data_IF_671607174223
#
_entry.id   IF_671607174223
#
_cell.length_a   1.000
_cell.length_b   1.000
_cell.length_c   1.000
_cell.angle_alpha   90.00
_cell.angle_beta   90.00
_cell.angle_gamma   90.00
#
_symmetry.space_group_name_H-M   'P 1'
#
loop_
_entity.id
_entity.type
_entity.pdbx_description
1 polymer ?
#
# COMPACT_ATOMS: atom_id res chain seq x y z
N UNK A 1 45.78 -48.78 -22.66
CA UNK A 1 44.22 -49.16 -22.41
C UNK A 1 44.17 -48.26 -20.85
N UNK A 2 43.97 -47.22 -21.38
CA UNK A 2 43.71 -46.05 -20.66
C UNK A 2 42.73 -45.85 -19.60
N UNK A 3 42.62 -45.76 -18.55
CA UNK A 3 41.55 -45.38 -17.62
C UNK A 3 41.38 -44.20 -17.36
N UNK A 4 40.04 -43.61 -17.47
CA UNK A 4 39.47 -41.82 -16.94
C UNK A 4 39.15 -42.23 -15.77
N UNK A 5 39.61 -41.66 -14.67
CA UNK A 5 38.58 -41.44 -13.46
C UNK A 5 37.87 -40.47 -13.64
N UNK A 6 36.67 -40.23 -13.29
CA UNK A 6 35.24 -39.32 -13.33
C UNK A 6 35.92 -38.65 -12.22
N UNK A 7 36.19 -37.12 -12.17
CA UNK A 7 36.27 -36.31 -11.12
C UNK A 7 34.54 -35.19 -11.08
N UNK A 8 33.50 -36.21 -10.86
CA UNK A 8 32.52 -34.88 -10.14
C UNK A 8 33.21 -33.60 -9.38
N UNK A 9 32.78 -32.72 -9.28
CA UNK A 9 32.45 -31.26 -8.28
C UNK A 9 31.46 -31.82 -6.86
N UNK A 10 32.27 -31.44 -6.04
CA UNK A 10 31.23 -31.39 -4.66
C UNK A 10 30.47 -30.21 -4.82
N UNK A 11 29.44 -30.10 -4.81
CA UNK A 11 28.70 -28.59 -4.43
C UNK A 11 28.60 -28.63 -3.09
N UNK A 12 29.24 -27.52 -2.27
CA UNK A 12 29.03 -27.07 -1.15
C UNK A 12 27.43 -26.31 -1.27
N UNK A 13 26.91 -26.90 -0.17
CA UNK A 13 25.59 -26.49 -0.21
C UNK A 13 25.54 -24.91 1.37
N UNK A 14 25.81 -24.31 0.92
CA UNK A 14 26.24 -22.76 2.03
C UNK A 14 24.94 -23.21 2.73
N UNK A 15 25.11 -23.06 3.85
CA UNK A 15 24.12 -22.15 5.25
C UNK A 15 23.92 -20.75 5.22
N UNK A 16 21.97 -21.21 5.58
CA UNK A 16 21.15 -20.07 5.37
C UNK A 16 21.84 -18.61 6.17
N UNK A 17 21.87 -17.55 5.46
CA UNK A 17 21.87 -16.44 6.18
C UNK A 17 20.27 -15.80 6.84
N UNK A 18 20.07 -16.00 7.96
CA UNK A 18 19.49 -15.69 8.66
C UNK A 18 19.17 -13.54 8.29
N UNK A 19 17.90 -13.54 7.79
CA UNK A 19 17.22 -12.60 7.25
C UNK A 19 16.36 -12.02 8.38
N UNK A 20 17.32 -11.14 9.19
CA UNK A 20 16.59 -10.31 10.34
C UNK A 20 16.11 -9.31 9.46
N UNK A 21 14.51 -9.61 10.00
CA UNK A 21 13.08 -8.49 9.73
C UNK A 21 13.96 -7.28 10.33
N UNK A 22 13.85 -6.14 9.52
CA UNK A 22 13.96 -5.17 9.71
C UNK A 22 12.93 -4.44 9.79
N UNK A 23 12.85 -4.01 11.01
CA UNK A 23 11.09 -3.02 11.45
C UNK A 23 10.96 -1.81 10.57
N UNK A 24 9.98 -1.03 10.31
CA UNK A 24 9.50 -0.22 9.55
C UNK A 24 9.72 0.87 9.83
N UNK A 25 10.93 0.95 10.53
CA UNK A 25 11.69 2.55 11.53
C UNK A 25 12.17 2.91 9.96
N UNK A 26 12.94 2.28 9.25
CA UNK A 26 13.82 3.06 8.20
C UNK A 26 13.48 4.02 7.28
N UNK A 27 12.24 3.89 7.05
CA UNK A 27 11.64 5.06 5.95
C UNK A 27 10.63 6.24 6.73
N UNK A 28 10.42 6.84 8.17
CA UNK A 28 10.59 7.71 8.57
C UNK A 28 11.69 8.79 8.92
N UNK A 29 13.31 7.80 8.71
CA UNK A 29 14.43 8.93 8.51
C UNK A 29 14.15 9.16 7.15
N UNK A 30 14.32 8.57 6.07
CA UNK A 30 14.63 9.24 4.80
C UNK A 30 13.78 10.52 4.55
N UNK A 31 11.96 10.49 4.92
CA UNK A 31 11.78 11.83 5.00
C UNK A 31 12.45 12.62 6.14
N UNK A 32 12.78 12.47 7.28
CA UNK A 32 13.46 13.51 7.32
C UNK A 32 14.73 14.23 7.27
N UNK A 33 15.31 13.51 6.30
CA UNK A 33 16.58 13.73 5.36
C UNK A 33 16.57 14.59 4.41
N UNK A 34 15.55 14.71 3.32
CA UNK A 34 15.45 15.70 2.36
C UNK A 34 14.88 16.92 2.95
N UNK A 35 14.25 16.94 4.12
CA UNK A 35 13.78 18.66 4.99
C UNK A 35 15.14 19.50 5.27
N UNK A 36 16.38 19.02 4.91
CA UNK A 36 17.35 19.77 4.61
C UNK A 36 18.18 20.01 3.69
N UNK A 37 18.01 19.97 2.49
CA UNK A 37 18.95 20.76 1.48
C UNK A 37 18.57 22.25 2.01
N UNK A 38 19.86 23.01 1.75
CA UNK A 38 19.87 24.40 2.15
C UNK A 38 19.06 24.92 0.68
N UNK A 39 18.43 25.61 0.96
CA UNK A 39 17.60 26.89 -0.02
C UNK A 39 18.89 27.12 -0.94
N UNK A 40 18.62 26.99 -1.98
CA UNK A 40 19.84 27.94 -2.94
C UNK A 40 19.54 29.60 -2.59
N UNK A 41 21.07 30.27 -2.69
CA UNK A 41 21.02 31.47 -1.94
C UNK A 41 20.02 31.98 -3.85
N UNK A 42 19.15 33.11 -2.69
CA UNK A 42 18.52 34.07 -3.26
C UNK A 42 19.53 34.99 -3.89
N UNK A 43 19.31 34.55 -5.79
CA UNK A 43 20.22 35.36 -5.88
C UNK A 43 19.76 37.23 -6.04
N UNK A 44 20.41 38.47 -5.48
CA UNK A 44 19.66 39.43 -5.05
C UNK A 44 19.19 40.03 -6.65
N UNK A 45 18.80 41.13 -6.59
CA UNK A 45 17.67 41.78 -8.29
C UNK A 45 18.77 42.38 -8.63
N UNK A 46 19.85 43.21 -8.47
CA UNK A 46 20.99 43.86 -8.70
C UNK A 46 21.64 43.01 -9.34
N UNK A 47 22.06 41.39 -9.07
CA UNK A 47 23.00 40.46 -9.99
C UNK A 47 22.34 39.47 -10.87
N UNK A 48 20.64 40.40 -10.71
CA UNK A 48 19.64 39.22 -12.11
C UNK A 48 20.16 40.09 -13.15
N UNK A 49 19.84 41.75 -13.22
CA UNK A 49 20.09 42.54 -14.33
C UNK A 49 21.52 42.28 -14.36
N UNK A 50 22.76 42.15 -14.12
CA UNK A 50 24.22 42.13 -14.39
C UNK A 50 24.05 41.07 -15.08
N UNK A 51 23.61 40.10 -14.93
CA UNK A 51 24.10 38.54 -15.72
C UNK A 51 22.67 38.64 -17.04
N UNK A 52 21.48 39.01 -16.88
CA UNK A 52 20.53 39.62 -17.91
C UNK A 52 22.02 40.37 -19.26
N UNK A 53 22.18 41.29 -18.66
CA UNK A 53 23.02 42.11 -19.41
C UNK A 53 24.32 41.61 -20.17
N UNK A 54 25.03 40.55 -19.55
CA UNK A 54 25.93 39.44 -19.99
C UNK A 54 25.47 38.47 -20.76
N UNK A 55 24.48 38.32 -20.58
CA UNK A 55 23.51 37.33 -21.71
C UNK A 55 23.40 37.86 -22.97
N UNK A 56 22.57 38.94 -22.71
CA UNK A 56 22.34 39.69 -24.41
C UNK A 56 23.38 40.44 -24.64
N UNK A 57 24.53 40.65 -24.08
CA UNK A 57 26.05 40.91 -24.83
C UNK A 57 26.49 39.74 -25.50
N UNK A 58 26.35 38.48 -25.08
CA UNK A 58 26.95 37.53 -25.82
C UNK A 58 25.94 36.64 -26.88
N UNK A 59 24.24 36.80 -26.71
CA UNK A 59 23.86 36.58 -27.61
C UNK A 59 23.95 37.75 -28.95
N UNK A 60 24.51 39.03 -28.54
CA UNK A 60 24.64 39.81 -29.82
C UNK A 60 25.58 39.07 -30.66
N UNK A 61 26.96 38.47 -29.64
CA UNK A 61 28.13 38.56 -30.29
C UNK A 61 28.08 36.75 -31.07
N UNK A 62 27.06 36.16 -30.60
CA UNK A 62 27.16 34.93 -31.59
C UNK A 62 26.34 35.30 -32.67
N UNK A 63 25.23 35.91 -32.98
CA UNK A 63 24.23 36.68 -34.03
C UNK A 63 25.70 36.97 -34.96
N UNK A 64 26.35 38.27 -34.99
CA UNK A 64 27.63 38.59 -35.26
C UNK A 64 28.60 37.45 -35.97
N UNK A 65 28.50 36.44 -35.49
CA UNK A 65 29.39 35.25 -35.64
C UNK A 65 28.84 34.53 -36.93
N UNK A 66 27.27 34.25 -36.79
CA UNK A 66 26.43 33.33 -37.17
C UNK A 66 26.55 34.28 -38.60
N UNK A 67 26.42 35.33 -39.07
CA UNK A 67 26.21 35.89 -40.22
C UNK A 67 27.82 35.86 -40.44
N UNK A 68 28.90 36.33 -39.93
CA UNK A 68 29.79 36.37 -40.68
C UNK A 68 30.48 34.66 -41.44
N UNK A 69 30.36 33.67 -39.78
CA UNK A 69 31.29 32.84 -40.40
C UNK A 69 29.93 31.34 -40.60
N UNK A 70 28.72 31.48 -41.05
CA UNK A 70 27.62 30.60 -41.24
C UNK A 70 27.09 30.16 -39.97
N UNK A 71 25.81 29.51 -40.20
CA UNK A 71 25.27 28.59 -39.21
C UNK A 71 25.55 27.29 -39.37
N UNK A 72 25.94 26.68 -37.97
CA UNK A 72 26.16 25.14 -37.72
C UNK A 72 25.72 24.99 -36.72
N UNK A 73 25.51 23.50 -35.69
CA UNK A 73 24.48 22.66 -35.02
C UNK A 73 24.92 23.64 -34.11
N UNK A 74 26.28 23.74 -34.12
CA UNK A 74 27.62 24.10 -32.88
C UNK A 74 26.69 25.47 -32.18
N UNK A 75 26.58 26.15 -33.22
CA UNK A 75 26.67 27.65 -32.73
C UNK A 75 24.80 27.74 -32.40
N UNK A 76 24.06 27.07 -32.88
CA UNK A 76 22.77 27.04 -33.23
C UNK A 76 22.13 26.81 -31.36
N UNK A 77 22.57 25.56 -30.97
CA UNK A 77 23.11 24.93 -29.55
C UNK A 77 23.26 26.16 -28.84
N UNK A 78 24.84 26.42 -29.31
CA UNK A 78 25.20 28.16 -27.93
C UNK A 78 24.14 28.37 -28.11
N UNK A 79 23.43 29.30 -29.26
CA UNK A 79 22.44 30.39 -29.10
C UNK A 79 21.34 29.61 -28.11
N UNK A 80 20.28 29.22 -28.28
CA UNK A 80 18.98 28.34 -27.86
C UNK A 80 20.02 27.97 -26.09
N UNK A 81 21.15 27.70 -25.75
CA UNK A 81 21.56 27.70 -24.36
C UNK A 81 21.41 28.90 -23.88
N UNK A 82 21.88 29.44 -24.44
CA UNK A 82 21.87 31.51 -24.11
C UNK A 82 20.58 31.86 -23.87
N UNK A 83 19.46 32.13 -24.80
CA UNK A 83 18.47 32.01 -24.77
C UNK A 83 17.57 31.66 -23.90
N UNK A 84 17.90 30.02 -23.41
CA UNK A 84 16.75 29.70 -22.51
C UNK A 84 17.48 30.35 -21.19
N UNK A 85 19.27 30.81 -21.09
CA UNK A 85 19.19 31.06 -19.49
C UNK A 85 18.66 31.99 -19.38
N UNK A 86 18.32 33.45 -20.59
CA UNK A 86 18.20 34.58 -20.59
C UNK A 86 16.38 34.21 -20.23
N UNK A 87 15.87 33.13 -20.75
CA UNK A 87 14.37 33.18 -20.87
C UNK A 87 14.33 32.65 -18.95
N UNK A 88 14.49 32.00 -18.60
CA UNK A 88 14.86 31.69 -17.20
C UNK A 88 15.29 32.55 -15.72
N UNK A 89 15.98 33.64 -16.58
CA UNK A 89 16.42 34.93 -15.19
C UNK A 89 14.94 35.71 -15.56
N UNK A 90 14.54 36.04 -16.85
CA UNK A 90 13.42 37.18 -16.91
C UNK A 90 11.80 36.39 -16.12
N UNK A 91 11.82 35.48 -16.26
CA UNK A 91 11.02 34.70 -15.39
C UNK A 91 10.78 34.84 -14.15
N UNK A 92 11.92 34.33 -13.12
CA UNK A 92 12.36 34.38 -11.89
C UNK A 92 12.04 36.44 -11.48
N UNK A 93 12.71 37.16 -12.44
CA UNK A 93 12.54 38.72 -12.20
C UNK A 93 11.11 39.36 -12.21
N UNK A 94 9.64 38.38 -12.43
CA UNK A 94 8.38 39.21 -12.42
C UNK A 94 8.30 39.94 -14.30
N UNK A 95 9.39 39.68 -14.92
CA UNK A 95 9.52 39.91 -16.25
C UNK A 95 9.04 39.38 -16.87
N UNK A 96 7.84 39.84 -18.13
CA UNK A 96 7.34 38.74 -18.93
C UNK A 96 8.44 38.66 -20.18
N UNK A 97 9.32 37.26 -20.30
CA UNK A 97 10.29 36.97 -21.25
C UNK A 97 10.06 37.87 -22.68
N UNK A 98 10.98 38.42 -23.01
CA UNK A 98 11.19 38.65 -24.24
C UNK A 98 10.94 37.68 -25.50
N UNK A 99 9.92 37.32 -26.31
CA UNK A 99 9.94 36.03 -27.50
C UNK A 99 10.94 35.93 -28.08
N UNK A 100 11.65 37.56 -28.36
CA UNK A 100 12.46 37.62 -29.68
C UNK A 100 13.53 36.87 -29.39
N UNK A 101 13.87 36.88 -29.09
CA UNK A 101 15.52 35.68 -28.43
C UNK A 101 15.21 34.31 -28.65
N UNK A 102 13.82 33.70 -27.98
CA UNK A 102 13.76 32.98 -28.50
C UNK A 102 13.11 31.87 -29.62
N UNK A 103 12.48 33.01 -30.24
CA UNK A 103 12.11 32.66 -31.56
C UNK A 103 13.10 32.59 -32.44
N UNK A 104 13.88 33.45 -32.03
CA UNK A 104 15.17 33.64 -32.97
C UNK A 104 15.96 32.10 -33.25
N UNK A 105 16.15 32.27 -31.88
CA UNK A 105 17.02 30.47 -31.06
C UNK A 105 16.09 29.08 -31.84
N UNK A 106 14.67 29.57 -31.99
CA UNK A 106 13.92 28.33 -32.28
C UNK A 106 14.20 28.12 -34.25
N UNK A 107 14.13 29.67 -34.85
CA UNK A 107 14.34 29.40 -36.08
C UNK A 107 15.87 28.99 -36.33
N UNK A 108 17.08 29.53 -35.31
CA UNK A 108 18.45 29.14 -36.11
C UNK A 108 18.45 27.53 -35.81
N UNK A 109 17.89 27.41 -34.68
CA UNK A 109 17.89 25.68 -34.59
C UNK A 109 17.37 24.73 -35.44
N UNK A 110 16.11 25.08 -35.94
CA UNK A 110 15.40 24.40 -37.44
C UNK A 110 16.15 24.88 -38.58
N UNK A 111 16.68 25.89 -38.68
CA UNK A 111 17.10 26.01 -40.01
C UNK A 111 18.44 24.97 -40.22
N UNK A 112 19.32 25.47 -38.98
CA UNK A 112 20.13 24.13 -38.99
C UNK A 112 20.40 22.42 -38.78
N UNK A 113 18.71 22.05 -38.41
CA UNK A 113 18.22 21.03 -38.52
C UNK A 113 18.04 20.69 -39.92
N UNK A 114 17.56 21.22 -40.32
CA UNK A 114 17.32 21.26 -42.11
C UNK A 114 18.68 21.16 -43.11
N UNK A 115 19.65 22.22 -42.38
CA UNK A 115 20.87 22.03 -43.44
C UNK A 115 21.61 20.67 -42.77
N UNK A 116 21.15 20.37 -41.46
CA UNK A 116 22.33 19.19 -40.84
C UNK A 116 21.67 18.22 -40.77
N UNK A 117 21.46 16.49 -41.54
CA UNK A 117 20.99 15.99 -41.44
C UNK A 117 21.04 15.11 -40.20
N UNK A 118 22.12 14.62 -39.86
CA UNK A 118 22.29 14.07 -38.77
C UNK A 118 22.20 14.50 -37.42
N UNK A 119 22.55 15.92 -37.35
CA UNK A 119 22.17 16.00 -35.93
C UNK A 119 20.48 16.69 -36.06
N UNK A 120 19.90 16.59 -37.16
CA UNK A 120 18.56 17.35 -37.08
C UNK A 120 17.71 17.02 -36.10
N UNK A 121 17.68 15.88 -35.63
CA UNK A 121 17.18 15.23 -34.35
C UNK A 121 17.28 15.85 -33.14
N UNK A 122 18.38 16.48 -32.67
CA UNK A 122 19.08 16.93 -31.52
C UNK A 122 18.52 18.17 -31.53
N UNK A 123 18.75 18.91 -32.46
CA UNK A 123 18.09 20.12 -32.72
C UNK A 123 16.65 20.58 -32.83
N UNK A 124 15.98 19.79 -33.48
CA UNK A 124 14.86 20.02 -33.27
C UNK A 124 13.99 20.08 -31.72
N UNK A 125 14.66 18.36 -30.60
CA UNK A 125 14.32 18.17 -29.15
C UNK A 125 14.21 19.61 -28.46
N UNK A 126 15.93 20.24 -28.98
CA UNK A 126 16.12 21.62 -28.36
C UNK A 126 14.98 22.94 -28.55
N UNK A 127 14.84 23.12 -29.68
CA UNK A 127 13.41 23.53 -30.37
C UNK A 127 12.18 23.24 -29.37
N UNK A 128 11.75 21.86 -29.60
CA UNK A 128 10.94 21.52 -28.55
C UNK A 128 10.91 21.72 -27.32
N UNK A 129 12.04 22.25 -26.19
CA UNK A 129 12.45 22.57 -24.83
C UNK A 129 11.90 23.86 -24.93
N UNK A 130 12.24 24.58 -26.14
CA UNK A 130 12.23 26.77 -26.29
C UNK A 130 10.20 26.49 -26.09
N UNK A 131 10.17 25.62 -26.95
CA UNK A 131 8.45 26.03 -27.00
C UNK A 131 7.79 25.32 -25.75
N UNK A 132 8.36 24.37 -24.81
CA UNK A 132 7.82 23.81 -23.80
C UNK A 132 7.93 25.26 -22.70
N UNK A 133 9.27 25.99 -22.62
CA UNK A 133 9.51 27.28 -21.65
C UNK A 133 8.03 28.06 -22.43
N UNK A 134 7.89 28.26 -23.39
CA UNK A 134 7.14 29.22 -23.67
C UNK A 134 5.11 28.87 -23.32
N UNK A 135 5.38 27.83 -23.10
CA UNK A 135 3.87 27.53 -22.59
C UNK A 135 3.34 26.78 -24.07
N UNK A 136 3.62 26.14 -24.74
CA UNK A 136 3.18 25.91 -26.46
C UNK A 136 3.42 24.26 -26.51
N UNK A 137 2.78 23.54 -25.50
CA UNK A 137 3.18 22.15 -25.56
C UNK A 137 2.87 21.64 -26.97
N UNK A 138 1.69 22.05 -27.52
CA UNK A 138 1.40 21.47 -29.24
C UNK A 138 2.64 21.46 -30.16
N UNK A 139 3.40 22.64 -30.36
CA UNK A 139 4.28 22.66 -31.20
C UNK A 139 5.43 21.76 -30.71
N UNK A 140 5.94 21.74 -28.97
CA UNK A 140 6.89 21.04 -28.33
C UNK A 140 6.72 19.71 -29.04
N UNK A 141 5.19 19.58 -29.02
CA UNK A 141 5.07 17.68 -29.27
C UNK A 141 5.05 17.40 -30.51
N UNK A 142 4.78 18.19 -31.62
CA UNK A 142 5.32 17.83 -33.19
C UNK A 142 6.67 17.89 -33.29
N UNK A 143 7.46 18.78 -32.78
CA UNK A 143 9.13 18.70 -32.63
C UNK A 143 9.70 17.25 -32.11
N UNK A 144 9.14 16.99 -31.51
CA UNK A 144 9.92 15.63 -30.51
C UNK A 144 8.96 14.36 -31.19
N UNK A 145 8.17 14.45 -31.89
CA UNK A 145 7.90 13.91 -32.99
C UNK A 145 8.87 13.37 -34.28
N UNK A 146 8.69 15.00 -34.93
CA UNK A 146 9.51 14.96 -36.03
C UNK A 146 10.71 14.37 -35.72
N UNK A 147 11.45 14.91 -34.54
CA UNK A 147 12.87 14.03 -34.08
C UNK A 147 12.98 12.74 -33.82
N UNK A 148 11.60 12.48 -33.25
CA UNK A 148 11.76 10.98 -32.84
C UNK A 148 11.37 10.15 -34.34
N UNK A 149 10.86 10.66 -35.13
CA UNK A 149 10.54 9.36 -36.98
C UNK A 149 12.20 9.71 -37.71
N UNK A 150 12.68 10.58 -37.17
CA UNK A 150 14.36 10.66 -37.79
C UNK A 150 15.21 9.89 -36.76
N UNK A 151 15.32 9.42 -35.72
CA UNK A 151 16.43 9.32 -34.40
C UNK A 151 15.82 8.56 -33.13
N UNK A 152 15.31 7.74 -33.18
CA UNK A 152 14.32 7.26 -31.96
C UNK A 152 15.13 6.97 -31.24
N UNK A 153 14.76 7.57 -29.96
CA UNK A 153 15.56 7.39 -28.86
C UNK A 153 15.04 7.57 -27.40
N UNK A 154 15.11 7.09 -26.04
CA UNK A 154 14.20 6.99 -25.12
C UNK A 154 14.23 8.08 -24.60
N UNK A 155 14.99 8.78 -24.60
CA UNK A 155 15.16 10.40 -24.22
C UNK A 155 14.15 11.63 -24.68
N UNK A 156 14.32 11.31 -26.19
CA UNK A 156 13.71 12.07 -26.90
C UNK A 156 11.85 11.87 -26.58
N UNK A 157 11.54 10.47 -26.24
CA UNK A 157 9.93 9.65 -26.07
C UNK A 157 9.84 10.39 -24.71
N UNK A 158 10.72 10.54 -23.67
CA UNK A 158 10.36 10.68 -22.28
C UNK A 158 10.33 12.44 -22.20
N UNK A 159 10.91 13.01 -23.01
CA UNK A 159 10.93 14.54 -23.19
C UNK A 159 9.34 14.99 -23.89
N UNK A 160 8.47 13.93 -24.81
CA UNK A 160 7.19 14.05 -25.39
C UNK A 160 6.29 13.64 -24.08
N UNK A 161 6.70 12.40 -23.50
CA UNK A 161 5.84 12.02 -22.13
C UNK A 161 5.74 13.53 -21.53
N UNK A 162 6.73 14.21 -21.20
CA UNK A 162 6.70 14.79 -19.81
C UNK A 162 5.98 16.29 -20.47
N UNK A 163 5.09 16.50 -21.92
CA UNK A 163 4.20 17.85 -21.78
C UNK A 163 3.44 17.24 -21.36
N UNK A 164 2.51 18.33 -20.91
CA UNK A 164 0.83 18.30 -20.21
C UNK A 164 -0.11 18.04 -21.49
N UNK A 165 -0.94 16.80 -20.70
CA UNK A 165 -1.87 15.81 -22.09
C UNK A 165 -2.54 16.86 -22.43
N UNK A 166 -2.82 16.68 -23.99
CA UNK A 166 -3.29 16.94 -24.71
C UNK A 166 -4.03 16.30 -25.88
N UNK A 167 -5.16 16.13 -26.75
CA UNK A 167 -5.55 15.26 -27.68
C UNK A 167 -4.26 15.49 -28.82
N UNK A 168 -3.19 16.32 -29.20
CA UNK A 168 -2.28 17.24 -29.97
C UNK A 168 -1.41 16.21 -29.43
N UNK A 169 -0.27 16.48 -28.06
CA UNK A 169 0.45 15.24 -27.26
C UNK A 169 -0.19 13.82 -27.48
N UNK A 170 -1.41 13.29 -26.54
CA UNK A 170 -1.84 11.92 -27.55
C UNK A 170 -1.48 11.29 -28.46
N UNK A 171 -1.76 12.71 -30.12
CA UNK A 171 -1.77 12.08 -31.15
C UNK A 171 -0.18 11.59 -31.19
N UNK A 172 0.55 12.72 -31.20
CA UNK A 172 2.30 12.50 -31.32
C UNK A 172 2.77 11.34 -30.26
N UNK A 173 2.22 11.02 -29.16
CA UNK A 173 3.08 10.03 -28.69
C UNK A 173 2.48 8.35 -29.16
N UNK A 174 1.09 8.47 -29.74
CA UNK A 174 0.89 7.38 -30.38
C UNK A 174 1.44 7.24 -31.64
N UNK A 175 1.64 8.48 -32.77
CA UNK A 175 2.49 8.01 -33.76
C UNK A 175 3.82 8.01 -33.55
N UNK A 176 4.33 8.31 -32.47
CA UNK A 176 6.05 7.70 -32.53
C UNK A 176 6.29 6.51 -31.73
N UNK A 177 5.25 5.81 -30.86
CA UNK A 177 5.00 4.44 -30.37
C UNK A 177 5.48 3.34 -31.56
N UNK A 178 5.24 3.69 -32.57
CA UNK A 178 5.52 2.24 -33.67
C UNK A 178 6.67 2.87 -33.98
N UNK A 179 7.84 4.04 -33.89
CA UNK A 179 9.16 4.19 -33.82
C UNK A 179 9.93 3.63 -33.07
N UNK A 180 9.29 3.91 -32.39
CA UNK A 180 10.05 3.41 -30.30
C UNK A 180 10.59 2.23 -30.36
N UNK A 181 9.30 1.36 -30.73
CA UNK A 181 9.17 -0.08 -30.49
C UNK A 181 10.56 -1.07 -31.05
N UNK A 182 11.33 -0.85 -32.35
CA UNK A 182 12.24 -1.31 -32.33
C UNK A 182 13.35 -1.15 -32.21
N UNK A 183 13.42 0.30 -31.20
CA UNK A 183 14.97 0.43 -30.19
C UNK A 183 14.58 0.16 -28.96
N UNK A 184 13.33 -0.45 -28.70
CA UNK A 184 12.98 -0.92 -26.78
C UNK A 184 13.82 -2.00 -26.81
N UNK A 185 14.54 -2.04 -26.11
CA UNK A 185 14.67 -4.02 -25.15
C UNK A 185 13.53 -4.82 -25.45
N UNK A 186 13.27 -5.98 -25.14
CA UNK A 186 12.25 -6.52 -24.35
C UNK A 186 11.67 -5.83 -23.32
N UNK A 187 12.19 -5.92 -21.87
CA UNK A 187 11.83 -5.11 -21.24
C UNK A 187 10.88 -3.76 -21.01
N UNK A 188 11.76 -3.05 -21.96
CA UNK A 188 11.31 -1.90 -22.21
C UNK A 188 10.24 -1.77 -23.30
N UNK A 189 9.65 -2.99 -24.14
CA UNK A 189 8.61 -2.90 -24.91
C UNK A 189 7.40 -2.96 -23.94
N UNK A 190 7.71 -3.61 -23.23
CA UNK A 190 6.34 -3.73 -22.00
C UNK A 190 5.89 -2.79 -21.48
N UNK A 191 6.87 -1.45 -21.05
CA UNK A 191 6.80 -0.51 -20.34
C UNK A 191 6.11 0.62 -21.55
N UNK A 192 6.86 0.78 -22.64
CA UNK A 192 6.36 1.11 -24.06
C UNK A 192 4.72 1.01 -24.47
N UNK A 193 4.31 -0.37 -24.18
CA UNK A 193 3.52 -0.55 -24.69
C UNK A 193 2.26 -0.19 -23.77
N UNK A 194 2.66 -0.22 -22.22
CA UNK A 194 1.69 0.39 -21.41
C UNK A 194 1.63 1.73 -21.38
N UNK A 195 2.48 2.80 -21.61
CA UNK A 195 2.62 3.83 -21.82
C UNK A 195 1.62 4.27 -22.94
N UNK A 196 1.81 3.62 -24.04
CA UNK A 196 1.09 4.17 -25.33
C UNK A 196 -0.36 3.35 -25.48
N UNK A 197 -1.01 2.31 -24.46
CA UNK A 197 -1.91 1.46 -24.27
C UNK A 197 -2.87 2.87 -23.31
N UNK A 198 -1.99 3.57 -22.43
CA UNK A 198 -2.74 4.51 -21.29
C UNK A 198 -2.85 5.74 -22.50
N UNK A 199 -2.06 6.03 -23.33
CA UNK A 199 -2.44 7.39 -23.76
C UNK A 199 -3.57 6.94 -25.04
N UNK A 200 -3.94 5.95 -25.54
CA UNK A 200 -4.58 5.13 -26.13
C UNK A 200 -5.79 5.20 -25.58
N UNK A 201 -6.28 5.31 -23.71
CA UNK A 201 -7.25 5.40 -23.64
C UNK A 201 -7.90 4.20 -23.24
N UNK A 202 -7.11 2.79 -23.23
CA UNK A 202 -7.17 1.29 -23.31
C UNK A 202 -7.71 1.39 -24.58
N UNK A 203 -7.77 2.12 -25.87
CA UNK A 203 -7.78 1.63 -27.08
C UNK A 203 -6.97 0.88 -27.80
N UNK A 204 -7.08 -0.48 -27.55
CA UNK A 204 -5.97 -1.53 -28.11
C UNK A 204 -5.50 -1.15 -30.08
N UNK A 205 -6.37 -0.66 -30.67
CA UNK A 205 -6.76 -1.29 -31.78
C UNK A 205 -5.78 0.47 -32.49
N UNK A 206 -5.85 1.17 -31.59
CA UNK A 206 -4.42 2.61 -31.77
C UNK A 206 -3.20 1.98 -31.75
N UNK A 207 -3.15 1.22 -31.49
CA UNK A 207 -1.45 0.47 -31.59
C UNK A 207 -1.18 -0.19 -32.80
N UNK A 208 -0.52 0.35 -33.66
CA UNK A 208 -0.14 -0.17 -35.09
C UNK A 208 0.49 -0.67 -35.36
N UNK A 209 1.69 -1.29 -34.38
CA UNK A 209 2.85 -1.94 -34.60
C UNK A 209 2.89 -3.11 -35.19
N UNK A 210 3.64 -4.26 -35.66
CA UNK A 210 3.77 -5.86 -35.97
C UNK A 210 3.30 -6.51 -34.69
N UNK A 211 4.11 -6.43 -33.92
CA UNK A 211 4.31 -7.40 -32.79
C UNK A 211 3.37 -6.39 -31.25
N UNK A 212 2.34 -5.38 -31.76
CA UNK A 212 1.49 -5.13 -30.35
C UNK A 212 0.29 -5.53 -29.71
N UNK A 213 -0.06 -6.57 -30.49
CA UNK A 213 -0.88 -7.60 -29.83
C UNK A 213 0.48 -8.86 -29.03
N UNK A 214 1.43 -9.02 -29.26
CA UNK A 214 2.12 -9.89 -28.75
C UNK A 214 2.85 -9.48 -27.05
N UNK A 215 2.64 -7.77 -27.26
CA UNK A 215 3.48 -7.04 -26.14
C UNK A 215 2.18 -6.67 -25.08
N UNK A 216 1.20 -6.94 -25.64
CA UNK A 216 0.16 -6.39 -25.09
C UNK A 216 -0.61 -8.04 -23.99
N UNK A 217 -0.43 -9.23 -24.86
CA UNK A 217 -0.43 -10.14 -23.98
C UNK A 217 0.80 -10.44 -22.69
N UNK A 218 1.87 -10.23 -22.95
CA UNK A 218 2.51 -10.23 -21.97
C UNK A 218 1.86 -8.99 -20.47
N UNK A 219 1.61 -7.62 -20.85
CA UNK A 219 0.88 -7.21 -19.56
C UNK A 219 -0.44 -7.96 -19.30
N UNK A 220 -0.94 -8.08 -20.25
CA UNK A 220 -2.39 -8.90 -19.89
C UNK A 220 -2.23 -10.42 -18.99
N UNK A 221 -1.01 -11.18 -18.93
CA UNK A 221 -0.62 -11.73 -18.24
C UNK A 221 -0.04 -11.55 -16.94
N UNK A 222 0.58 -10.33 -16.68
CA UNK A 222 1.23 -9.88 -15.57
C UNK A 222 0.30 -9.28 -14.85
N UNK A 223 -0.92 -9.01 -14.92
CA UNK A 223 -2.03 -7.93 -14.55
C UNK A 223 -2.54 -9.13 -14.22
N UNK A 224 -3.23 -10.48 -15.02
CA UNK A 224 -3.72 -11.48 -14.36
C UNK A 224 -3.02 -12.51 -12.93
N UNK A 225 -1.57 -11.61 -13.24
CA UNK A 225 -1.08 -12.66 -12.34
C UNK A 225 -0.61 -11.63 -10.93
N UNK A 226 -0.84 -10.43 -10.75
CA UNK A 226 -1.04 -9.87 -9.78
C UNK A 226 -2.63 -9.71 -9.08
N UNK A 227 -3.29 -9.70 -9.47
CA UNK A 227 -4.81 -9.44 -9.28
C UNK A 227 -5.13 -11.65 -8.68
N UNK A 228 -4.08 -12.04 -9.41
CA UNK A 228 -4.26 -13.58 -8.41
C UNK A 228 -3.98 -13.65 -6.95
N UNK A 229 -2.23 -13.16 -6.90
CA UNK A 229 -1.70 -12.62 -5.70
C UNK A 229 -2.59 -12.48 -4.97
N UNK A 230 -3.16 -10.83 -5.56
CA UNK A 230 -4.22 -10.23 -4.26
C UNK A 230 -5.57 -10.88 -3.53
N UNK A 231 -5.90 -11.52 -4.39
CA UNK A 231 -7.08 -12.67 -3.78
C UNK A 231 -6.58 -13.35 -2.97
N UNK A 232 -5.51 -14.15 -3.22
CA UNK A 232 -4.74 -14.82 -2.37
C UNK A 232 -4.59 -14.51 -1.24
N UNK A 233 -3.85 -13.20 -0.92
CA UNK A 233 -3.32 -12.20 0.02
C UNK A 233 -5.28 -12.25 0.91
N UNK A 234 -6.44 -11.51 0.35
CA UNK A 234 -7.13 -11.82 0.98
C UNK A 234 -7.76 -12.70 1.19
N UNK A 235 -7.85 -14.03 0.53
CA UNK A 235 -8.43 -15.43 1.17
C UNK A 235 -7.55 -15.74 2.20
N UNK A 236 -5.96 -15.44 2.44
CA UNK A 236 -5.59 -16.03 3.71
C UNK A 236 -5.55 -14.80 4.83
N UNK A 237 -6.01 -13.45 4.48
CA UNK A 237 -6.49 -12.27 5.96
C UNK A 237 -7.89 -12.71 6.12
N UNK A 238 -9.48 -13.26 5.53
CA UNK A 238 -10.05 -13.55 5.49
C UNK A 238 -10.19 -15.18 6.53
N UNK A 239 -9.52 -16.30 5.98
CA UNK A 239 -8.73 -17.63 6.92
C UNK A 239 -8.64 -16.96 8.64
N UNK A 240 -7.78 -15.89 8.17
CA UNK A 240 -6.79 -15.62 9.30
C UNK A 240 -8.02 -15.17 10.67
N UNK A 241 -8.37 -14.15 10.42
CA UNK A 241 -9.80 -13.49 11.31
C UNK A 241 -10.85 -14.42 11.26
N UNK A 242 -10.91 -15.13 10.72
CA UNK A 242 -12.43 -16.65 10.89
C UNK A 242 -11.22 -17.39 11.96
N UNK A 243 -10.13 -17.91 11.92
CA UNK A 243 -10.00 -18.86 12.98
C UNK A 243 -9.33 -17.73 14.60
N UNK A 244 -8.71 -16.73 14.46
CA UNK A 244 -9.07 -15.89 15.61
C UNK A 244 -10.13 -15.45 16.07
N UNK A 245 -11.11 -15.09 15.56
CA UNK A 245 -12.41 -15.08 15.85
C UNK A 245 -13.13 -16.64 17.02
N UNK A 246 -12.79 -17.63 16.17
CA UNK A 246 -13.38 -18.62 16.89
C UNK A 246 -12.96 -18.90 18.30
N UNK A 247 -11.66 -18.80 18.09
CA UNK A 247 -10.60 -19.03 19.26
C UNK A 247 -10.86 -18.17 20.44
N UNK A 248 -10.63 -16.85 20.41
CA UNK A 248 -11.31 -15.91 21.06
C UNK A 248 -12.26 -16.13 22.10
N UNK A 249 -13.75 -16.33 20.92
CA UNK A 249 -15.36 -16.66 21.80
C UNK A 249 -14.53 -17.63 22.89
N UNK A 250 -14.14 -18.76 22.11
CA UNK A 250 -14.48 -20.48 23.28
C UNK A 250 -13.39 -20.15 24.48
N UNK A 251 -12.94 -19.17 24.43
CA UNK A 251 -11.86 -18.75 25.87
C UNK A 251 -12.43 -17.65 26.69
N UNK A 252 -13.31 -16.62 25.88
CA UNK A 252 -14.46 -15.63 26.44
C UNK A 252 -15.25 -16.41 27.20
N UNK A 253 -15.61 -17.60 26.34
CA UNK A 253 -17.17 -18.29 27.12
C UNK A 253 -16.84 -18.55 28.31
N UNK A 254 -15.45 -19.58 28.52
CA UNK A 254 -14.93 -20.00 29.80
C UNK A 254 -14.61 -19.59 31.20
N UNK A 255 -13.67 -17.97 30.48
CA UNK A 255 -13.76 -17.51 31.78
C UNK A 255 -14.93 -16.34 32.22
N UNK A 256 -15.26 -16.36 31.08
CA UNK A 256 -16.75 -15.39 31.82
C UNK A 256 -17.88 -16.19 32.22
N UNK A 257 -18.15 -17.33 31.92
CA UNK A 257 -19.08 -18.04 32.38
C UNK A 257 -19.44 -18.97 33.58
N UNK A 258 -20.17 -18.57 34.64
CA UNK A 258 -20.23 -19.23 35.80
C UNK A 258 -19.99 -20.71 35.91
N UNK A 259 -19.34 -21.65 36.34
CA UNK A 259 -19.41 -22.96 36.25
C UNK A 259 -19.55 -23.68 34.93
N UNK A 260 -18.89 -22.92 34.32
CA UNK A 260 -18.90 -23.56 32.70
C UNK A 260 -17.39 -24.52 33.02
N UNK A 261 -17.12 -25.18 33.83
CA UNK A 261 -15.86 -26.26 33.72
C UNK A 261 -16.20 -26.84 35.41
N UNK A 262 -15.14 -27.86 35.87
CA UNK A 262 -15.38 -28.71 36.76
C UNK A 262 -15.40 -28.18 38.09
N UNK A 263 -15.92 -28.37 39.06
CA UNK A 263 -15.50 -27.11 40.39
C UNK A 263 -14.19 -27.87 40.62
N UNK A 264 -13.56 -26.90 41.86
CA UNK A 264 -12.30 -27.48 42.06
C UNK A 264 -12.43 -28.13 43.68
N UNK A 265 -13.63 -27.99 44.37
CA UNK A 265 -14.54 -28.75 45.30
C UNK A 265 -15.67 -28.40 45.43
N UNK A 266 -16.84 -29.40 45.78
CA UNK A 266 -18.05 -29.95 46.10
C UNK A 266 -18.98 -28.02 45.85
N UNK A 267 -18.44 -27.22 45.17
CA UNK A 267 -19.01 -25.82 45.41
C UNK A 267 -18.56 -24.85 44.18
N UNK A 268 -18.71 -24.85 42.88
CA UNK A 268 -17.93 -23.68 42.04
C UNK A 268 -18.36 -22.32 42.58
N UNK A 269 -18.97 -22.04 43.46
CA UNK A 269 -19.29 -20.56 43.55
C UNK A 269 -18.57 -19.56 44.94
N UNK A 270 -17.97 -20.71 45.87
CA UNK A 270 -16.80 -20.99 46.57
C UNK A 270 -15.36 -21.20 46.42
N UNK A 271 -15.14 -22.29 45.36
CA UNK A 271 -13.71 -23.14 45.21
C UNK A 271 -13.68 -22.48 43.86
N UNK A 272 -14.25 -21.86 43.06
CA UNK A 272 -13.78 -22.18 41.79
C UNK A 272 -14.20 -23.16 41.04
N UNK A 273 -13.45 -23.02 39.75
CA UNK A 273 -13.71 -24.32 38.12
C UNK A 273 -12.76 -23.93 37.57
N UNK A 274 -12.49 -25.45 36.83
CA UNK A 274 -11.07 -24.99 36.01
C UNK A 274 -12.40 -25.78 34.41
N UNK A 275 -12.26 -25.12 33.53
CA UNK A 275 -12.77 -25.41 32.14
C UNK A 275 -11.22 -25.71 31.16
N UNK A 276 -11.34 -26.71 30.17
CA UNK A 276 -11.09 -27.30 29.30
C UNK A 276 -11.31 -26.42 28.21
N UNK A 277 -10.00 -25.58 28.02
CA UNK A 277 -10.52 -24.99 26.31
C UNK A 277 -9.07 -25.36 25.26
N UNK A 278 -8.90 -24.93 24.50
CA UNK A 278 -8.19 -25.97 22.78
C UNK A 278 -6.74 -25.31 22.95
N UNK A 279 -6.70 -23.93 23.48
CA UNK A 279 -5.11 -23.52 23.97
C UNK A 279 -4.77 -23.86 25.49
N UNK A 280 -5.64 -24.68 26.25
CA UNK A 280 -5.17 -25.00 27.53
C UNK A 280 -6.23 -24.67 28.49
N UNK A 281 -5.99 -25.28 29.92
CA UNK A 281 -6.75 -24.93 31.44
C UNK A 281 -7.27 -23.30 31.29
N UNK A 282 -8.89 -23.09 31.40
CA UNK A 282 -8.55 -22.04 32.68
C UNK A 282 -9.05 -22.87 33.72
N UNK A 283 -8.43 -21.75 34.79
CA UNK A 283 -8.63 -21.67 35.91
C UNK A 283 -9.12 -20.86 36.90
N UNK A 284 -10.40 -20.70 37.27
CA UNK A 284 -11.22 -19.73 37.53
C UNK A 284 -11.10 -19.70 39.50
N UNK A 285 -11.42 -19.07 40.01
CA UNK A 285 -10.74 -18.34 41.45
C UNK A 285 -12.01 -17.02 42.05
N UNK A 286 -12.64 -18.10 43.19
CA UNK A 286 -13.60 -16.92 43.86
C UNK A 286 -12.81 -15.88 45.13
N UNK A 287 -13.56 -14.66 45.15
CA UNK A 287 -13.01 -14.03 46.77
C UNK A 287 -13.78 -14.64 47.80
N UNK A 288 -13.95 -13.85 48.95
CA UNK A 288 -13.94 -14.63 50.22
C UNK A 288 -15.52 -14.51 50.03
N UNK A 289 -16.37 -13.45 49.50
CA UNK A 289 -17.43 -13.79 49.73
C UNK A 289 -17.95 -14.28 48.61
N UNK A 290 -17.60 -15.00 47.54
CA UNK A 290 -17.74 -16.33 46.80
C UNK A 290 -18.05 -15.46 45.18
N UNK A 291 -17.77 -16.23 44.22
CA UNK A 291 -18.20 -16.07 42.76
C UNK A 291 -19.48 -15.13 42.29
N UNK A 292 -20.75 -15.85 43.01
CA UNK A 292 -21.98 -15.18 42.85
C UNK A 292 -22.24 -13.93 43.21
N UNK A 293 -21.78 -13.26 44.00
CA UNK A 293 -21.69 -12.29 44.54
C UNK A 293 -20.80 -11.07 44.60
N UNK A 294 -19.02 -11.59 44.52
CA UNK A 294 -18.15 -10.11 43.72
C UNK A 294 -17.91 -10.02 42.54
N UNK A 295 -17.74 -11.73 42.17
CA UNK A 295 -17.26 -11.99 40.60
C UNK A 295 -16.11 -12.98 40.92
N UNK A 296 -15.23 -13.28 40.06
CA UNK A 296 -14.10 -14.14 39.76
C UNK A 296 -12.98 -13.71 39.38
N UNK A 297 -11.56 -14.44 39.43
CA UNK A 297 -10.65 -14.10 38.36
C UNK A 297 -10.34 -15.42 37.83
N UNK A 298 -10.28 -15.16 36.51
CA UNK A 298 -9.78 -16.43 35.52
C UNK A 298 -8.66 -16.51 35.15
N UNK A 299 -7.59 -17.62 35.54
CA UNK A 299 -6.45 -18.01 34.97
C UNK A 299 -6.26 -18.43 33.69
N UNK A 300 -6.21 -17.29 32.34
CA UNK A 300 -5.58 -17.89 30.83
C UNK A 300 -4.88 -18.65 30.58
N UNK A 301 -4.76 -19.51 29.73
CA UNK A 301 -3.44 -20.03 29.26
C UNK A 301 -2.23 -19.43 28.84
N UNK A 302 -1.19 -19.16 29.50
CA UNK A 302 -0.19 -18.16 28.85
C UNK A 302 -0.24 -17.51 31.05
N UNK A 303 -0.63 -17.61 31.32
CA UNK A 303 -0.81 -17.38 32.70
C UNK A 303 -1.36 -15.70 33.11
N UNK A 304 -2.17 -15.12 32.28
CA UNK A 304 -2.58 -13.87 32.01
C UNK A 304 -4.35 -14.08 32.95
N UNK A 305 -4.31 -13.03 33.19
CA UNK A 305 -5.89 -13.06 34.43
C UNK A 305 -7.19 -11.90 33.39
N UNK A 306 -8.09 -12.52 33.75
CA UNK A 306 -9.56 -12.31 33.08
C UNK A 306 -10.12 -11.90 34.32
N UNK A 307 -10.94 -10.84 34.60
CA UNK A 307 -11.09 -10.39 36.00
C UNK A 307 -12.57 -9.98 35.56
N UNK A 308 -13.38 -11.08 36.10
CA UNK A 308 -15.11 -10.84 36.35
C UNK A 308 -15.64 -10.19 37.53
N UNK A 309 -16.84 -9.43 37.60
CA UNK A 309 -17.36 -8.57 38.84
C UNK A 309 -18.80 -8.54 38.01
N UNK A 310 -19.79 -8.59 39.36
CA UNK A 310 -21.00 -8.75 38.98
C UNK A 310 -21.69 -7.46 39.49
N UNK A 311 -22.71 -6.89 39.06
CA UNK A 311 -23.42 -5.73 39.18
C UNK A 311 -24.03 -6.08 39.93
N UNK A 312 -24.22 -4.97 41.15
CA UNK A 312 -24.71 -4.87 42.27
C UNK A 312 -24.35 -5.93 43.27
N UNK A 313 -23.25 -6.43 43.20
CA UNK A 313 -22.69 -7.80 44.01
C UNK A 313 -23.78 -8.79 43.98
N UNK A 314 -24.48 -8.71 43.06
CA UNK A 314 -25.42 -10.37 42.46
C UNK A 314 -25.32 -10.40 41.12
N UNK A 315 -24.70 -11.51 40.38
CA UNK A 315 -24.42 -11.80 38.88
C UNK A 315 -25.92 -12.19 39.03
N UNK A 316 -26.48 -13.11 39.39
CA UNK A 316 -27.98 -14.13 39.03
C UNK A 316 -28.90 -12.82 38.40
N UNK A 317 -28.94 -12.42 39.13
CA UNK A 317 -30.34 -11.35 39.03
C UNK A 317 -29.48 -9.87 38.42
N UNK A 318 -28.48 -9.37 37.80
CA UNK A 318 -28.58 -8.05 37.21
C UNK A 318 -27.09 -8.94 36.16
N UNK A 319 -26.46 -9.45 35.93
CA UNK A 319 -25.37 -10.02 35.02
C UNK A 319 -23.69 -9.72 35.76
N UNK A 320 -23.05 -9.52 34.92
CA UNK A 320 -21.72 -9.37 35.26
C UNK A 320 -20.86 -8.42 33.71
N UNK A 321 -20.00 -8.18 34.57
CA UNK A 321 -18.41 -7.61 33.55
C UNK A 321 -17.34 -8.47 33.93
N UNK A 322 -16.99 -8.80 32.34
CA UNK A 322 -15.17 -9.33 32.06
C UNK A 322 -14.37 -8.73 31.65
N UNK A 323 -12.98 -7.97 32.30
CA UNK A 323 -12.25 -6.91 31.70
C UNK A 323 -11.32 -8.39 31.49
N UNK A 324 -10.41 -8.14 30.21
CA UNK A 324 -9.55 -8.80 29.80
C UNK A 324 -8.17 -7.89 30.18
N UNK A 325 -6.82 -8.97 30.47
CA UNK A 325 -5.43 -8.40 30.40
C UNK A 325 -5.45 -7.42 29.06
N UNK A 326 -5.70 -7.11 28.11
CA UNK A 326 -6.01 -6.57 26.99
C UNK A 326 -6.39 -4.78 26.96
N UNK A 327 -7.14 -5.07 28.51
CA UNK A 327 -8.33 -3.99 28.58
C UNK A 327 -9.90 -4.15 27.85
N UNK A 328 -10.15 -5.14 27.09
CA UNK A 328 -11.31 -5.30 26.34
C UNK A 328 -12.30 -5.93 27.53
N UNK A 329 -13.37 -5.31 27.10
CA UNK A 329 -14.63 -5.69 28.16
C UNK A 329 -15.77 -6.82 27.51
N UNK A 330 -16.00 -7.47 28.20
CA UNK A 330 -17.45 -8.07 27.91
C UNK A 330 -18.71 -7.52 28.89
N UNK A 331 -19.53 -7.87 28.54
CA UNK A 331 -20.46 -7.19 29.41
C UNK A 331 -22.03 -8.45 29.04
N UNK A 332 -21.83 -9.46 30.65
CA UNK A 332 -23.35 -10.01 30.26
C UNK A 332 -24.49 -9.41 30.92
N UNK A 333 -25.52 -9.80 30.37
CA UNK A 333 -26.46 -9.14 31.28
C UNK A 333 -27.63 -10.38 31.34
N UNK A 334 -28.50 -10.71 32.43
CA UNK A 334 -29.50 -11.61 32.81
C UNK A 334 -30.76 -11.34 31.92
N UNK A 335 -31.25 -12.16 31.02
CA UNK A 335 -32.70 -12.23 30.62
C UNK A 335 -33.57 -12.13 31.93
N UNK A 336 -34.58 -11.24 31.80
CA UNK A 336 -35.33 -10.88 32.68
C UNK A 336 -35.48 -10.59 34.32
N UNK A 337 -33.83 -10.52 34.45
CA UNK A 337 -33.19 -10.11 35.54
C UNK A 337 -33.06 -11.21 35.88
N UNK A 338 -33.02 -12.92 35.77
CA UNK A 338 -32.95 -14.01 36.14
C UNK A 338 -32.16 -15.20 35.06
N UNK A 339 -30.99 -14.86 35.41
CA UNK A 339 -29.66 -15.54 35.26
C UNK A 339 -29.74 -17.44 35.05
N UNK A 340 -30.08 -17.47 36.20
CA UNK A 340 -30.23 -19.06 36.55
C UNK A 340 -31.94 -19.40 36.47
N UNK A 341 -32.91 -18.73 35.73
CA UNK A 341 -33.79 -19.93 35.36
C UNK A 341 -33.92 -19.11 33.77
N UNK A 342 -34.10 -18.06 33.18
CA UNK A 342 -34.02 -17.42 31.96
C UNK A 342 -33.10 -17.98 30.76
N UNK A 343 -31.47 -17.60 31.35
CA UNK A 343 -30.25 -17.65 30.81
C UNK A 343 -29.86 -16.28 30.39
N UNK A 344 -29.02 -15.99 29.92
CA UNK A 344 -27.81 -14.35 29.60
C UNK A 344 -28.20 -14.26 28.22
N UNK A 345 -27.37 -12.98 28.07
CA UNK A 345 -27.10 -12.13 26.83
C UNK A 345 -25.34 -11.89 27.04
N UNK A 346 -24.40 -12.31 26.90
CA UNK A 346 -23.03 -11.42 26.61
C UNK A 346 -22.80 -11.25 25.42
N UNK A 347 -22.52 -9.57 25.35
CA UNK A 347 -22.42 -8.66 24.50
C UNK A 347 -20.37 -8.77 24.05
N UNK A 348 -20.14 -8.86 23.22
CA UNK A 348 -18.83 -8.70 22.64
C UNK A 348 -18.43 -7.69 22.73
N UNK A 349 -16.72 -7.39 22.84
CA UNK A 349 -15.99 -6.13 22.18
C UNK A 349 -16.06 -5.48 20.78
N UNK A 350 -16.06 -6.64 19.96
CA UNK A 350 -16.23 -5.99 18.45
C UNK A 350 -17.46 -6.31 17.82
N UNK A 351 -18.56 -6.53 18.46
CA UNK A 351 -20.12 -6.86 17.80
C UNK A 351 -20.34 -7.39 17.85
N UNK A 352 -21.78 -7.41 18.57
CA UNK A 352 -22.73 -9.30 18.27
C UNK A 352 -22.48 -9.75 20.10
N UNK A 353 -23.93 -10.68 20.08
CA UNK A 353 -24.21 -11.39 20.99
C UNK A 353 -24.20 -12.47 21.04
N UNK A 354 -24.05 -13.55 21.98
CA UNK A 354 -24.26 -14.22 22.51
C UNK A 354 -24.94 -14.86 23.65
N UNK A 355 -26.15 -15.66 23.08
CA UNK A 355 -27.36 -15.85 24.29
C UNK A 355 -27.50 -17.01 24.67
N UNK A 356 -27.59 -17.44 25.87
CA UNK A 356 -27.74 -17.94 26.89
C UNK A 356 -29.05 -18.54 27.13
N UNK A 357 -29.80 -19.97 27.10
CA UNK A 357 -31.17 -20.32 27.29
C UNK A 357 -30.84 -21.30 28.43
N UNK A 358 -31.70 -21.59 29.48
CA UNK A 358 -31.94 -22.78 30.60
C UNK A 358 -32.21 -23.47 30.03
N UNK A 359 -31.81 -24.60 29.97
CA UNK A 359 -32.84 -26.10 29.90
C UNK A 359 -33.43 -26.41 30.61
N UNK A 360 -35.02 -26.49 30.51
CA UNK A 360 -36.37 -26.69 31.54
C UNK A 360 -36.33 -25.34 32.26
N UNK A 361 -35.76 -24.07 32.13
CA UNK A 361 -35.92 -23.27 32.84
C UNK A 361 -34.83 -23.23 34.44
N UNK A 362 -34.28 -23.66 34.40
CA UNK A 362 -32.97 -23.91 35.38
C UNK A 362 -31.70 -24.38 34.74
N UNK A 363 -30.96 -23.23 34.98
CA UNK A 363 -29.16 -23.11 34.33
C UNK A 363 -28.82 -24.12 35.44
N UNK A 364 -28.64 -23.64 36.48
CA UNK A 364 -27.52 -24.08 37.64
C UNK A 364 -28.09 -25.88 37.95
N UNK A 365 -29.06 -26.05 37.97
CA UNK A 365 -29.77 -27.65 37.74
C UNK A 365 -29.52 -28.16 37.06
N UNK A 366 -30.08 -28.09 35.40
CA UNK A 366 -30.18 -28.67 34.26
C UNK A 366 -28.75 -28.48 33.69
N UNK A 367 -28.90 -27.08 33.02
CA UNK A 367 -27.95 -26.78 32.22
C UNK A 367 -28.08 -25.66 31.45
N UNK A 368 -27.49 -25.28 30.64
CA UNK A 368 -28.17 -24.54 29.24
C UNK A 368 -27.78 -24.20 27.89
N UNK A 369 -27.79 -23.81 26.85
CA UNK A 369 -27.86 -23.86 25.80
C UNK A 369 -27.31 -22.09 25.29
N UNK A 370 -26.11 -21.95 24.73
CA UNK A 370 -25.55 -20.98 24.57
C UNK A 370 -25.49 -21.17 22.64
N UNK A 371 -26.26 -20.20 21.84
CA UNK A 371 -25.98 -19.37 20.16
C UNK A 371 -25.04 -18.13 20.22
N UNK A 372 -23.97 -18.73 19.16
CA UNK A 372 -22.71 -17.81 19.03
C UNK A 372 -23.57 -17.07 18.09
N UNK A 373 -22.38 -15.57 17.72
CA UNK A 373 -23.22 -14.70 16.63
C UNK A 373 -23.22 -15.53 15.23
N UNK A 374 -22.31 -16.66 14.87
CA UNK A 374 -22.59 -17.43 13.58
C UNK A 374 -23.70 -18.35 13.76
N UNK A 375 -24.55 -18.26 14.31
CA UNK A 375 -25.79 -19.13 14.73
C UNK A 375 -25.47 -20.18 15.39
N UNK A 376 -24.01 -20.94 15.52
CA UNK A 376 -23.92 -22.13 15.99
C UNK A 376 -24.07 -22.44 17.67
N UNK A 377 -24.32 -23.64 17.84
CA UNK A 377 -25.02 -23.66 19.51
C UNK A 377 -24.12 -24.80 19.53
N UNK A 378 -23.59 -24.96 21.09
CA UNK A 378 -23.07 -25.55 21.98
C UNK A 378 -23.96 -25.82 23.44
N UNK A 379 -23.95 -26.94 24.06
CA UNK A 379 -24.59 -27.42 25.03
C UNK A 379 -23.68 -27.50 26.45
N UNK A 380 -24.17 -27.24 27.14
CA UNK A 380 -23.66 -27.07 28.79
C UNK A 380 -24.85 -28.02 29.58
N UNK A 381 -24.13 -29.27 29.99
CA UNK A 381 -25.06 -30.07 30.73
C UNK A 381 -23.99 -30.19 32.38
N UNK A 382 -25.48 -30.29 32.69
CA UNK A 382 -24.80 -30.05 34.51
C UNK A 382 -24.06 -31.50 35.13
N UNK A 383 -23.43 -31.88 35.26
CA UNK A 383 -22.39 -33.22 35.85
C UNK A 383 -23.02 -32.82 37.53
N UNK A 384 -23.45 -34.47 37.57
CA UNK A 384 -24.34 -35.03 38.36
C UNK A 384 -25.29 -33.98 39.09
N UNK A 385 -25.26 -33.82 40.17
CA UNK A 385 -26.54 -33.01 40.79
C UNK A 385 -26.66 -31.72 40.92
N UNK A 386 -25.77 -30.87 40.13
CA UNK A 386 -26.10 -29.53 39.37
C UNK A 386 -24.84 -28.94 38.94
N UNK A 387 -24.74 -27.90 38.17
CA UNK A 387 -23.74 -27.07 38.25
C UNK A 387 -22.96 -26.08 39.27
N UNK A 388 -23.92 -25.32 39.90
CA UNK A 388 -23.14 -24.96 41.51
C UNK A 388 -22.63 -25.93 41.94
N UNK A 389 -22.88 -26.80 42.12
CA UNK A 389 -21.88 -27.66 43.05
C UNK A 389 -20.60 -28.79 42.46
N UNK A 390 -20.70 -28.69 40.76
CA UNK A 390 -20.29 -30.07 40.10
C UNK A 390 -19.77 -29.48 39.23
N UNK A 391 -20.01 -28.19 38.55
CA UNK A 391 -19.60 -27.34 37.04
C UNK A 391 -19.97 -28.39 36.22
N UNK A 392 -20.25 -27.82 34.72
CA UNK A 392 -20.77 -28.08 33.96
C UNK A 392 -19.36 -28.65 32.86
N UNK A 393 -20.19 -29.62 31.56
CA UNK A 393 -19.50 -30.09 30.74
C UNK A 393 -20.18 -29.30 29.60
N UNK A 394 -19.22 -28.24 28.39
CA UNK A 394 -19.33 -28.03 27.48
C UNK A 394 -19.04 -28.66 26.04
N UNK A 395 -20.08 -28.92 25.33
CA UNK A 395 -20.06 -29.48 23.89
C UNK A 395 -20.49 -28.85 22.82
#
# INVERSE_FOLDING_TARGET
>A
MSRLREHAPRVEVGRSGRLRRQTPVAIALLIASLACTPKPPQLTPDTDAAHSEAIARKLAALRAEIEQEGLTPTRALDFARLARGEYRVQQRGDKAPDPADTDEAIALLLRAADEHLLAGAELRAQAAELYVLRDEPKRAAQLYLDALVRDPKPELFRGLLDLPRSPEVDAAVLTACPHMRPVASPTDATDLALVCLETADGDRSKLTWPEAAADLSVIDDELRAARSEEQHLELLATARTRVFSQRRLRITTIAAVFGSGLCHVENCGRGGWTGHGLDGDVTVRCGESGCLYDGWDARLPGGLVARTRCFSRDCLSRGWKTTFPDGQEIKTTCLYGKCATAGWVTYLPEGGEVQAHCTDGDCLGVGWTTTLVDASRYRCTCVREGCKNHGAECR
#
